data_IF_132312961160
#
_entry.id   IF_132312961160
#
_cell.length_a   1.000
_cell.length_b   1.000
_cell.length_c   1.000
_cell.angle_alpha   90.00
_cell.angle_beta   90.00
_cell.angle_gamma   90.00
#
_symmetry.space_group_name_H-M   'P 1'
#
loop_
_entity.id
_entity.type
_entity.pdbx_description
1 polymer ?
#
# COMPACT_ATOMS: atom_id res chain seq x y z
N UNK A 1 -15.32 20.67 10.89
CA UNK A 1 -16.45 19.29 9.65
C UNK A 1 -16.04 18.50 10.92
N UNK A 2 -17.07 17.74 11.36
CA UNK A 2 -17.63 17.02 11.91
C UNK A 2 -16.48 15.50 11.48
N UNK A 3 -15.69 15.09 12.54
CA UNK A 3 -14.76 14.47 12.16
C UNK A 3 -15.83 13.01 12.04
N UNK A 4 -15.60 11.79 10.95
CA UNK A 4 -16.51 11.01 11.01
C UNK A 4 -15.50 9.68 10.04
N UNK A 5 -15.40 8.68 10.73
CA UNK A 5 -14.22 7.89 10.21
C UNK A 5 -14.83 6.43 10.12
N UNK A 6 -14.67 6.29 8.42
CA UNK A 6 -15.26 4.79 8.35
C UNK A 6 -14.20 3.94 8.53
N UNK A 7 -14.49 2.54 9.35
CA UNK A 7 -12.95 1.73 8.99
C UNK A 7 -13.71 0.57 8.61
N UNK A 8 -12.47 0.12 7.59
CA UNK A 8 -12.76 -1.02 6.37
C UNK A 8 -11.95 -1.84 6.36
N UNK A 9 -12.30 -2.69 7.05
CA UNK A 9 -11.84 -4.43 7.36
C UNK A 9 -11.45 -5.11 5.89
N UNK A 10 -10.51 -5.38 5.06
CA UNK A 10 -9.91 -6.10 3.97
C UNK A 10 -10.16 -7.45 4.31
N UNK A 11 -10.98 -8.31 3.31
CA UNK A 11 -11.43 -9.42 3.51
C UNK A 11 -11.86 -9.65 2.04
N UNK A 12 -11.00 -9.74 1.20
CA UNK A 12 -11.63 -9.64 -0.34
C UNK A 12 -11.10 -11.54 -0.81
N UNK A 13 -11.91 -12.02 -1.81
CA UNK A 13 -11.53 -13.68 -1.71
C UNK A 13 -11.48 -13.21 -3.45
N UNK A 14 -10.86 -14.31 -4.46
CA UNK A 14 -10.69 -14.15 -5.67
C UNK A 14 -12.13 -14.43 -6.36
N UNK A 15 -12.31 -14.04 -7.25
CA UNK A 15 -11.52 -13.16 -8.33
C UNK A 15 -11.47 -11.82 -8.30
N UNK A 16 -12.35 -11.12 -6.77
CA UNK A 16 -11.95 -9.89 -6.62
C UNK A 16 -10.63 -9.59 -6.13
N UNK A 17 -10.37 -8.31 -6.87
CA UNK A 17 -9.20 -8.12 -6.42
C UNK A 17 -9.34 -6.71 -5.49
N UNK A 18 -8.19 -6.86 -4.28
CA UNK A 18 -7.79 -6.04 -3.05
C UNK A 18 -9.08 -4.33 -3.16
N UNK A 19 -8.34 -4.01 -4.67
CA UNK A 19 -9.28 -2.64 -5.01
C UNK A 19 -10.51 -2.65 -5.55
N UNK A 20 -10.75 -3.65 -5.47
CA UNK A 20 -12.42 -3.94 -5.74
C UNK A 20 -13.02 -3.96 -4.81
N UNK A 21 -12.63 -4.87 -3.73
CA UNK A 21 -13.20 -4.96 -2.52
C UNK A 21 -13.12 -3.47 -2.03
N UNK A 22 -12.53 -2.88 -1.57
CA UNK A 22 -12.01 -1.40 -1.22
C UNK A 22 -13.27 -0.27 -1.51
N UNK A 23 -13.35 -0.52 -2.87
CA UNK A 23 -13.63 0.89 -3.79
C UNK A 23 -15.35 0.22 -3.84
N UNK A 24 -15.82 -1.06 -3.52
CA UNK A 24 -17.40 -1.45 -3.72
C UNK A 24 -17.95 -0.63 -2.52
N UNK A 25 -16.32 -0.54 -1.15
CA UNK A 25 -17.49 -0.08 0.42
C UNK A 25 -17.02 1.16 0.35
N UNK A 26 -16.39 1.62 -0.30
CA UNK A 26 -15.79 3.51 0.16
C UNK A 26 -16.57 4.11 -0.94
N UNK A 27 -16.58 3.87 -2.18
CA UNK A 27 -17.56 5.12 -3.33
C UNK A 27 -18.58 5.29 -2.86
N UNK A 28 -19.25 4.21 -2.72
CA UNK A 28 -20.95 4.59 -2.12
C UNK A 28 -21.28 5.69 -1.27
N UNK A 29 -20.37 5.42 -0.18
CA UNK A 29 -20.49 6.02 1.31
C UNK A 29 -19.78 7.44 1.47
N UNK A 30 -18.59 7.57 0.55
CA UNK A 30 -17.29 8.72 -0.22
C UNK A 30 -18.27 10.29 0.84
N UNK A 31 -19.09 10.43 0.32
CA UNK A 31 -19.83 11.67 1.16
C UNK A 31 -20.33 11.48 2.33
N UNK A 32 -20.66 10.43 3.03
CA UNK A 32 -20.73 10.17 4.27
C UNK A 32 -20.19 10.52 5.52
N UNK A 33 -18.59 10.03 5.37
CA UNK A 33 -17.29 10.31 6.06
C UNK A 33 -16.31 11.01 5.67
N UNK A 34 -15.25 11.58 6.45
CA UNK A 34 -15.14 12.96 6.73
C UNK A 34 -13.40 11.69 6.13
N UNK A 35 -13.43 10.43 6.71
CA UNK A 35 -12.12 9.67 6.25
C UNK A 35 -12.36 8.36 6.03
N UNK A 36 -11.46 7.37 5.96
CA UNK A 36 -11.61 5.64 5.40
C UNK A 36 -10.16 5.76 6.34
N UNK A 37 -10.50 4.49 7.09
CA UNK A 37 -9.24 3.78 7.70
C UNK A 37 -9.31 2.53 7.14
N UNK A 38 -8.18 1.88 6.30
CA UNK A 38 -8.19 0.65 5.55
C UNK A 38 -7.28 -0.31 6.34
N UNK A 39 -7.75 -1.50 6.76
CA UNK A 39 -7.14 -2.26 7.86
C UNK A 39 -7.03 -3.27 7.32
N UNK A 40 -5.63 -4.36 6.70
CA UNK A 40 -6.00 -5.77 6.54
C UNK A 40 -6.88 -6.58 7.83
N UNK A 41 -7.73 -7.99 7.64
CA UNK A 41 -8.08 -8.74 8.60
C UNK A 41 -6.79 -8.81 9.59
N UNK A 42 -5.62 -9.25 9.28
CA UNK A 42 -4.60 -9.47 10.84
C UNK A 42 -3.97 -8.08 11.07
N UNK A 43 -4.64 -7.32 11.18
CA UNK A 43 -4.03 -5.93 11.56
C UNK A 43 -4.92 -5.51 13.18
N UNK A 44 -3.76 -5.06 13.95
CA UNK A 44 -4.55 -4.27 15.01
C UNK A 44 -3.88 -2.90 15.33
N UNK A 45 -5.04 -2.17 15.72
CA UNK A 45 -4.47 -0.54 16.20
C UNK A 45 -4.94 -1.08 17.47
N UNK A 46 -4.14 0.44 18.75
CA UNK A 46 -4.38 0.83 20.05
C UNK A 46 -4.72 1.96 19.74
N UNK A 47 -5.29 2.79 19.36
CA UNK A 47 -5.24 4.00 19.01
C UNK A 47 -6.77 4.80 18.43
N UNK A 48 -7.39 5.92 19.02
CA UNK A 48 -8.67 6.16 18.31
C UNK A 48 -8.38 6.90 16.95
N UNK A 49 -9.43 6.19 16.31
CA UNK A 49 -9.18 6.51 14.67
C UNK A 49 -9.98 7.97 14.76
N UNK A 50 -10.37 8.71 15.32
CA UNK A 50 -11.42 9.87 15.32
C UNK A 50 -10.52 10.43 15.55
N UNK A 51 -9.30 10.66 16.12
CA UNK A 51 -8.41 11.76 16.93
C UNK A 51 -7.56 11.65 16.08
N UNK A 52 -6.77 10.61 15.42
CA UNK A 52 -5.86 10.83 14.22
C UNK A 52 -6.19 11.42 13.37
N UNK A 53 -7.58 11.13 12.60
CA UNK A 53 -8.52 12.01 11.93
C UNK A 53 -8.55 13.52 11.96
N UNK A 54 -8.84 13.97 13.19
CA UNK A 54 -8.44 15.03 14.02
C UNK A 54 -7.31 15.95 13.63
N UNK A 55 -6.25 15.39 14.27
CA UNK A 55 -4.89 15.59 14.39
C UNK A 55 -4.35 15.63 12.92
N UNK A 56 -4.57 15.23 11.88
CA UNK A 56 -3.90 14.66 10.37
C UNK A 56 -5.14 15.53 9.68
N UNK A 57 -5.96 15.61 9.98
CA UNK A 57 -6.92 15.80 8.82
C UNK A 57 -6.94 16.41 7.94
N UNK A 58 -5.64 17.18 7.50
CA UNK A 58 -5.33 17.93 6.68
C UNK A 58 -4.70 17.05 5.36
N UNK A 59 -3.73 16.00 6.09
CA UNK A 59 -3.43 15.11 4.88
C UNK A 59 -4.06 14.55 3.65
N UNK A 60 -3.73 13.78 3.23
CA UNK A 60 -4.36 13.00 2.14
C UNK A 60 -4.56 11.75 2.61
N UNK A 61 -3.25 11.07 3.02
CA UNK A 61 -3.04 10.06 3.33
C UNK A 61 -2.13 9.79 4.66
N UNK A 62 -2.93 9.62 5.73
CA UNK A 62 -1.84 9.35 6.96
C UNK A 62 -1.55 7.66 7.00
N UNK A 63 0.03 7.41 7.25
CA UNK A 63 0.32 6.20 7.04
C UNK A 63 1.26 5.84 8.58
N UNK A 64 1.26 4.60 9.30
CA UNK A 64 1.17 4.39 10.89
C UNK A 64 2.87 3.55 10.68
N UNK A 65 3.14 3.54 11.60
CA UNK A 65 4.23 2.99 12.02
C UNK A 65 3.94 1.22 12.68
N UNK A 66 4.28 0.74 11.50
CA UNK A 66 3.86 -0.50 11.29
C UNK A 66 4.66 -2.02 11.53
N UNK A 67 4.41 -2.63 13.25
CA UNK A 67 5.22 -3.38 13.46
C UNK A 67 4.78 -5.17 12.94
N UNK A 68 5.63 -5.61 12.09
CA UNK A 68 5.11 -7.17 12.16
C UNK A 68 5.36 -8.26 13.07
N UNK A 69 4.62 -9.06 13.57
CA UNK A 69 4.81 -9.85 14.55
C UNK A 69 6.13 -10.76 14.24
N UNK A 70 6.59 -11.35 13.41
CA UNK A 70 7.91 -11.97 12.74
C UNK A 70 9.22 -11.30 13.32
N UNK A 71 10.02 -12.05 14.28
CA UNK A 71 11.13 -11.56 13.88
C UNK A 71 11.80 -11.54 12.61
N UNK A 72 11.56 -12.89 12.20
CA UNK A 72 12.56 -13.14 10.61
C UNK A 72 11.83 -11.54 9.66
N UNK A 73 10.75 -11.30 9.53
CA UNK A 73 10.48 -10.40 8.75
C UNK A 73 10.77 -8.86 9.49
N UNK A 74 10.90 -8.86 10.63
CA UNK A 74 11.33 -7.49 11.08
C UNK A 74 13.02 -7.28 10.64
N UNK A 75 13.70 -8.25 10.47
CA UNK A 75 15.04 -8.18 10.57
C UNK A 75 15.36 -7.79 9.04
N UNK A 76 14.43 -8.82 7.91
CA UNK A 76 14.67 -8.66 6.58
C UNK A 76 13.92 -6.95 6.21
N UNK A 77 13.12 -6.57 7.18
CA UNK A 77 12.90 -4.99 6.72
C UNK A 77 14.46 -4.02 7.31
N UNK A 78 14.40 -4.54 7.82
CA UNK A 78 15.51 -3.63 8.61
C UNK A 78 16.81 -3.81 7.35
N UNK A 79 17.08 -4.83 7.15
CA UNK A 79 17.86 -5.09 5.89
C UNK A 79 17.22 -4.45 4.83
N UNK A 80 15.88 -4.53 4.24
CA UNK A 80 15.24 -3.62 2.89
C UNK A 80 15.22 -2.62 2.60
N UNK A 81 15.09 -1.89 3.86
CA UNK A 81 14.38 -0.71 4.06
C UNK A 81 15.88 0.16 5.17
N UNK A 82 17.02 -0.17 4.95
CA UNK A 82 18.19 0.41 5.61
C UNK A 82 17.88 1.90 5.50
N UNK A 83 17.72 1.97 4.02
CA UNK A 83 17.58 3.54 3.60
C UNK A 83 16.32 4.47 3.69
N UNK A 84 16.01 5.27 4.23
CA UNK A 84 14.38 5.70 4.73
C UNK A 84 14.29 7.15 3.32
N UNK A 85 14.18 6.33 2.07
CA UNK A 85 13.81 6.97 0.99
C UNK A 85 12.74 7.61 0.95
N UNK A 86 11.83 7.54 1.25
CA UNK A 86 10.19 7.74 1.06
C UNK A 86 9.76 7.32 3.01
N UNK A 87 8.40 8.15 2.80
CA UNK A 87 7.38 8.15 3.59
C UNK A 87 6.86 6.75 3.87
N UNK A 88 6.70 5.39 4.54
CA UNK A 88 5.99 4.48 4.61
C UNK A 88 4.83 4.80 5.31
N UNK A 89 4.36 4.64 4.14
CA UNK A 89 2.76 4.26 3.99
C UNK A 89 2.47 2.40 3.61
N UNK A 90 1.46 2.16 4.57
CA UNK A 90 1.84 -0.13 3.89
C UNK A 90 0.31 0.04 4.02
N UNK A 91 -0.22 -0.66 3.06
CA UNK A 91 -1.94 -0.96 2.82
C UNK A 91 -2.25 -1.54 3.68
N UNK A 92 -1.85 -1.97 4.48
CA UNK A 92 -2.17 -2.82 5.96
C UNK A 92 -3.06 -1.95 6.56
N UNK A 93 -2.73 -0.97 6.90
CA UNK A 93 -3.27 0.30 7.90
C UNK A 93 -2.86 1.82 7.17
N UNK A 94 -4.32 2.27 6.41
CA UNK A 94 -4.22 3.68 5.94
C UNK A 94 -5.31 4.51 6.39
N UNK A 95 -5.13 5.79 6.77
CA UNK A 95 -6.38 6.31 6.94
C UNK A 95 -6.18 7.35 5.48
N UNK A 96 -7.29 7.22 4.99
CA UNK A 96 -7.50 7.76 3.76
C UNK A 96 -8.43 9.28 3.94
N UNK A 97 -7.88 10.76 3.49
CA UNK A 97 -9.28 11.93 3.49
C UNK A 97 -10.16 11.17 2.21
N UNK A 98 -11.20 11.76 2.29
CA UNK A 98 -12.41 11.67 1.71
C UNK A 98 -12.63 13.01 0.43
N UNK A 99 -11.90 14.36 1.09
CA UNK A 99 -11.32 14.88 -0.25
C UNK A 99 -10.32 14.76 -0.81
N UNK A 100 -9.60 14.28 -0.48
CA UNK A 100 -8.39 13.36 -1.27
C UNK A 100 -8.76 12.28 -2.27
N UNK A 101 -9.70 11.17 -1.48
CA UNK A 101 -10.32 10.38 -2.58
C UNK A 101 -11.09 11.16 -3.74
N UNK A 102 -12.11 11.78 -3.52
CA UNK A 102 -12.99 12.80 -4.10
C UNK A 102 -12.22 13.47 -5.62
N UNK A 103 -10.64 14.23 -5.04
CA UNK A 103 -9.96 14.52 -6.13
C UNK A 103 -9.52 13.26 -7.17
N UNK A 104 -9.17 12.17 -6.73
CA UNK A 104 -8.97 11.22 -7.51
C UNK A 104 -10.10 10.75 -8.48
N UNK A 105 -11.14 11.05 -7.89
CA UNK A 105 -12.15 9.99 -8.39
C UNK A 105 -12.69 8.83 -7.88
N UNK A 106 -12.45 9.09 -6.81
CA UNK A 106 -13.05 7.82 -6.03
C UNK A 106 -11.97 7.02 -5.33
N UNK A 107 -12.08 5.32 -4.97
CA UNK A 107 -10.97 4.45 -4.14
C UNK A 107 -10.67 3.49 -6.08
N UNK A 108 -9.28 3.41 -6.25
CA UNK A 108 -8.96 2.74 -7.21
C UNK A 108 -9.76 1.01 -7.32
N UNK A 109 -10.52 0.64 -8.48
CA UNK A 109 -10.18 -0.88 -8.02
C UNK A 109 -9.39 -1.75 -8.75
N UNK A 110 -8.32 -1.13 -9.02
CA UNK A 110 -6.80 -2.40 -9.08
C UNK A 110 -5.99 -3.21 -7.97
N UNK A 111 -5.23 -3.59 -8.59
CA UNK A 111 -4.40 -4.86 -7.97
C UNK A 111 -3.73 -3.93 -6.70
N UNK A 112 -2.88 -3.02 -7.11
CA UNK A 112 -2.06 -1.95 -6.73
C UNK A 112 -2.37 -0.64 -6.27
N UNK A 113 -3.35 -0.45 -5.47
CA UNK A 113 -4.04 0.68 -4.80
C UNK A 113 -3.34 2.02 -4.36
N UNK A 114 -2.22 1.02 -3.63
CA UNK A 114 -1.27 1.96 -2.37
C UNK A 114 0.12 2.79 -3.25
N UNK A 115 0.15 1.89 -4.79
CA UNK A 115 1.17 2.93 -5.28
C UNK A 115 0.37 3.80 -6.11
N UNK A 116 -0.73 3.84 -6.67
CA UNK A 116 -1.41 4.52 -7.18
C UNK A 116 -2.28 5.76 -5.96
N UNK A 117 -2.33 5.82 -4.71
CA UNK A 117 -2.87 6.11 -3.94
C UNK A 117 -2.13 7.19 -4.02
N UNK A 118 -0.58 6.89 -3.60
CA UNK A 118 0.74 7.91 -3.09
C UNK A 118 1.19 8.14 -4.05
N UNK A 119 0.65 7.51 -5.47
CA UNK A 119 1.36 8.74 -6.90
C UNK A 119 0.56 9.75 -6.64
N UNK A 120 -0.91 10.12 -6.18
CA UNK A 120 -1.83 10.77 -6.23
C UNK A 120 -1.98 11.97 -5.21
N UNK A 121 -1.34 11.79 -4.09
CA UNK A 121 -1.35 12.56 -3.01
C UNK A 121 -0.36 13.25 -3.37
N UNK A 122 -0.79 14.47 -2.70
CA UNK A 122 -0.18 15.93 -1.93
C UNK A 122 0.49 16.07 -0.82
N UNK A 123 0.06 15.49 0.43
CA UNK A 123 0.45 15.11 1.21
C UNK A 123 0.22 14.15 1.96
N UNK A 124 1.39 13.25 2.21
CA UNK A 124 1.43 12.31 2.83
C UNK A 124 2.17 12.16 3.93
N UNK A 125 1.73 12.32 5.47
CA UNK A 125 2.01 12.14 6.97
C UNK A 125 2.58 10.55 7.28
N UNK A 126 3.08 10.37 7.89
CA UNK A 126 3.47 9.34 8.88
C UNK A 126 2.83 9.72 10.36
N UNK A 127 2.02 9.10 10.94
CA UNK A 127 1.54 9.37 12.26
C UNK A 127 2.65 8.27 13.20
N UNK A 128 3.04 8.81 14.56
CA UNK A 128 3.63 8.39 15.51
C UNK A 128 3.38 7.00 16.03
N UNK A 129 1.83 6.88 15.85
CA UNK A 129 1.07 5.39 15.94
C UNK A 129 1.95 4.55 15.72
N UNK A 130 1.71 3.26 16.70
CA UNK A 130 2.35 1.54 15.99
C UNK A 130 1.03 0.97 15.77
N UNK A 131 0.97 0.31 14.45
CA UNK A 131 -0.27 -0.86 14.64
C UNK A 131 0.91 -2.15 14.06
N UNK A 132 0.26 -3.05 15.07
CA UNK A 132 0.76 -4.61 14.53
C UNK A 132 0.13 -5.32 13.61
N UNK A 133 0.89 -5.63 12.70
CA UNK A 133 0.78 -6.87 11.77
C UNK A 133 1.06 -8.07 11.68
N UNK A 134 0.06 -8.93 11.83
CA UNK A 134 0.26 -10.55 12.49
C UNK A 134 0.43 -11.23 11.52
N UNK A 135 0.95 -10.65 10.64
CA UNK A 135 1.65 -11.73 9.03
C UNK A 135 2.63 -12.99 9.55
N UNK A 136 2.37 -13.89 9.16
CA UNK A 136 3.39 -14.94 9.05
C UNK A 136 4.38 -14.93 7.70
N UNK A 137 5.77 -15.10 8.05
CA UNK A 137 6.81 -14.60 7.04
C UNK A 137 6.65 -15.64 6.16
N UNK A 138 6.42 -15.79 5.22
CA UNK A 138 6.56 -16.94 4.34
C UNK A 138 7.58 -16.79 2.65
N UNK A 139 8.41 -17.14 2.60
CA UNK A 139 9.46 -16.82 1.75
C UNK A 139 8.65 -17.01 0.67
N UNK A 140 8.22 -18.00 -0.27
CA UNK A 140 7.50 -18.13 -1.57
C UNK A 140 6.61 -16.93 -1.19
N UNK A 141 5.62 -16.59 -0.66
CA UNK A 141 5.12 -15.23 -0.66
C UNK A 141 5.77 -14.23 -1.07
N UNK A 142 7.03 -13.84 -0.37
CA UNK A 142 7.65 -12.80 -0.18
C UNK A 142 8.74 -12.99 -1.90
N UNK A 143 9.07 -13.84 -2.89
CA UNK A 143 9.33 -14.23 -4.09
C UNK A 143 8.25 -13.27 -4.89
N UNK A 144 7.04 -14.43 -4.49
CA UNK A 144 6.38 -13.80 -5.58
C UNK A 144 5.65 -12.64 -5.49
N UNK A 145 6.15 -11.27 -4.54
CA UNK A 145 5.15 -10.38 -4.24
C UNK A 145 6.34 -9.35 -4.99
N UNK A 146 7.79 -9.62 -5.51
CA UNK A 146 8.53 -9.22 -5.99
C UNK A 146 8.47 -9.35 -7.30
N UNK A 147 8.21 -10.51 -7.60
CA UNK A 147 8.25 -10.78 -9.39
C UNK A 147 6.87 -9.98 -9.71
N UNK A 148 6.05 -10.58 -9.08
CA UNK A 148 4.39 -8.90 -9.02
C UNK A 148 4.87 -7.64 -9.16
N UNK A 149 5.76 -6.77 -8.25
CA UNK A 149 6.36 -5.85 -8.56
C UNK A 149 6.90 -5.59 -9.57
N UNK A 150 7.75 -6.33 -10.10
CA UNK A 150 8.57 -6.27 -11.61
C UNK A 150 8.15 -6.46 -12.64
N UNK A 151 6.76 -6.86 -12.45
CA UNK A 151 5.73 -7.02 -13.79
C UNK A 151 4.97 -5.60 -13.57
N UNK A 152 4.41 -5.11 -12.60
CA UNK A 152 3.91 -4.06 -12.44
C UNK A 152 4.74 -3.05 -12.86
N UNK A 153 5.98 -2.55 -12.66
CA UNK A 153 6.84 -1.43 -13.43
C UNK A 153 7.25 -1.38 -14.61
N UNK A 154 6.76 -2.78 -15.15
CA UNK A 154 6.82 -3.01 -16.74
C UNK A 154 5.83 -2.22 -17.22
N UNK A 155 4.81 -3.17 -16.98
CA UNK A 155 3.41 -2.46 -17.10
C UNK A 155 3.23 -1.44 -17.04
N UNK A 156 3.74 -0.47 -15.94
CA UNK A 156 3.41 1.15 -15.90
C UNK A 156 4.73 1.49 -16.38
N UNK A 157 5.33 1.60 -17.02
CA UNK A 157 6.78 1.85 -17.81
C UNK A 157 7.64 2.91 -16.88
N UNK A 158 7.83 2.52 -15.81
CA UNK A 158 8.70 2.82 -15.04
C UNK A 158 9.97 3.10 -15.72
N UNK A 159 11.10 3.82 -15.69
CA UNK A 159 12.23 4.10 -15.62
C UNK A 159 13.34 3.01 -15.31
N UNK A 160 14.28 2.29 -16.15
CA UNK A 160 14.43 0.95 -15.86
C UNK A 160 15.85 0.90 -14.68
N UNK A 161 16.02 2.38 -14.62
CA UNK A 161 17.41 2.69 -13.57
C UNK A 161 16.68 2.52 -11.80
N UNK A 162 15.51 3.35 -12.29
CA UNK A 162 14.67 3.56 -10.88
C UNK A 162 14.12 2.08 -10.27
N UNK A 163 14.20 0.81 -10.83
CA UNK A 163 13.76 -0.20 -10.53
C UNK A 163 14.88 -0.85 -10.02
N UNK A 164 16.11 -0.76 -11.17
CA UNK A 164 17.73 -0.93 -11.04
C UNK A 164 17.78 -0.61 -9.27
N UNK A 165 17.92 0.49 -9.16
CA UNK A 165 18.57 1.33 -7.97
C UNK A 165 17.35 0.52 -6.92
N UNK A 166 16.03 0.53 -6.91
CA UNK A 166 15.11 0.26 -6.23
C UNK A 166 15.34 -1.80 -5.50
N UNK A 167 15.71 -2.53 -6.81
CA UNK A 167 16.06 -3.69 -6.46
C UNK A 167 17.65 -4.05 -5.30
N UNK A 168 18.56 -3.26 -5.70
CA UNK A 168 20.09 -3.27 -5.27
C UNK A 168 19.40 -2.66 -4.02
N UNK A 169 19.21 -1.36 -3.67
CA UNK A 169 19.13 -1.14 -2.27
C UNK A 169 18.03 -1.69 -1.33
N UNK A 170 17.25 -2.27 -1.99
CA UNK A 170 15.88 -2.86 -0.90
C UNK A 170 16.29 -4.69 -0.73
N UNK A 171 17.58 -4.73 -1.93
CA UNK A 171 17.55 -6.14 -1.66
C UNK A 171 16.85 -7.06 -2.30
N UNK A 172 16.01 -6.73 -3.28
CA UNK A 172 14.95 -7.27 -4.15
C UNK A 172 15.35 -7.73 -5.31
N UNK A 173 16.22 -8.62 -5.71
CA UNK A 173 16.46 -9.06 -7.03
C UNK A 173 15.57 -9.40 -7.93
N UNK A 174 14.63 -10.42 -7.21
CA UNK A 174 13.37 -10.70 -8.14
C UNK A 174 12.76 -9.29 -9.21
N UNK A 175 12.47 -8.33 -8.27
CA UNK A 175 12.04 -6.99 -9.16
C UNK A 175 12.36 -6.90 -10.01
N UNK A 176 13.98 -6.45 -10.10
CA UNK A 176 14.51 -6.27 -11.60
C UNK A 176 14.59 -7.58 -12.71
N UNK A 177 14.08 -9.14 -12.13
CA UNK A 177 14.37 -9.57 -12.72
C UNK A 177 13.22 -9.96 -13.85
N UNK A 178 12.09 -9.45 -12.96
CA UNK A 178 10.43 -9.84 -13.36
C UNK A 178 10.37 -8.35 -14.00
N UNK A 179 10.85 -7.38 -13.81
CA UNK A 179 10.45 -5.99 -14.88
C UNK A 179 11.23 -6.19 -15.86
N UNK A 180 12.72 -6.82 -16.50
CA UNK A 180 13.37 -7.23 -17.50
C UNK A 180 12.98 -8.06 -18.48
N UNK A 181 12.13 -9.86 -18.14
CA UNK A 181 11.36 -10.42 -18.58
C UNK A 181 9.54 -9.81 -18.86
N UNK A 182 9.19 -9.45 -18.45
CA UNK A 182 7.95 -8.69 -18.91
C UNK A 182 8.25 -7.59 -19.76
N UNK A 183 9.28 -7.13 -20.18
CA UNK A 183 10.03 -6.13 -21.09
C UNK A 183 10.50 -6.60 -22.01
N UNK A 184 11.05 -7.31 -22.06
CA UNK A 184 11.40 -8.03 -23.39
C UNK A 184 10.15 -8.40 -23.78
N UNK A 185 9.91 -7.89 -25.37
CA UNK A 185 8.86 -8.84 -26.03
C UNK A 185 8.96 -10.15 -25.99
N UNK A 186 8.05 -10.68 -25.64
CA UNK A 186 8.05 -12.01 -26.00
C UNK A 186 7.58 -12.07 -27.58
N UNK A 187 8.96 -12.68 -28.03
CA UNK A 187 8.90 -13.26 -29.51
C UNK A 187 7.81 -14.45 -29.44
N UNK A 188 6.55 -13.53 -29.74
CA UNK A 188 5.48 -14.69 -29.95
C UNK A 188 5.25 -14.34 -31.27
N UNK A 189 5.75 -15.69 -32.09
CA UNK A 189 5.01 -16.61 -33.40
C UNK A 189 5.06 -15.89 -34.14
N UNK A 190 6.55 -16.39 -35.47
CA UNK A 190 6.26 -16.52 -36.68
C UNK A 190 5.84 -18.09 -36.39
#
# INVERSE_FOLDING_TARGET
MVVRVKTVVVRFQPPETYGGFVSSIVNPVLNEFSHFLILDSDTVCDFSVDNVAEQFGIADIVGFNVISSSRTFRLWEKMTYWLKLSPRVRGCAMLLSSDFLRRIRGYPTGEFVDTVLLQKSKRTVIAPFTVYHFQRFDLKHSVMRQVSDGKFRAELRYPFWKTLVHSVFRVRPFVVLSYVFHRIPREREM
#
